data_IF_975027101658
#
_entry.id   IF_975027101658
#
_cell.length_a   1.000
_cell.length_b   1.000
_cell.length_c   1.000
_cell.angle_alpha   90.00
_cell.angle_beta   90.00
_cell.angle_gamma   90.00
#
_symmetry.space_group_name_H-M   'P 1'
#
loop_
_entity.id
_entity.type
_entity.pdbx_description
1 polymer ?
#
# COMPACT_ATOMS: atom_id res chain seq x y z
N UNK A 1 20.29 -4.48 16.46
CA UNK A 1 20.49 -3.96 14.98
C UNK A 1 20.37 -5.60 14.28
N UNK A 2 19.35 -5.97 13.38
CA UNK A 2 19.64 -7.19 12.99
C UNK A 2 20.36 -6.88 11.42
N UNK A 3 21.38 -7.31 11.15
CA UNK A 3 22.29 -7.51 10.25
C UNK A 3 21.66 -7.37 8.86
N UNK A 4 21.49 -6.37 7.92
CA UNK A 4 20.63 -6.76 6.87
C UNK A 4 20.20 -7.84 6.02
N UNK A 5 19.32 -8.46 6.58
CA UNK A 5 18.58 -9.27 6.23
C UNK A 5 18.13 -9.30 4.89
N UNK A 6 18.35 -9.60 3.58
CA UNK A 6 17.59 -9.58 2.35
C UNK A 6 16.25 -9.97 2.34
N UNK A 7 15.64 -10.53 2.99
CA UNK A 7 14.02 -10.30 3.29
C UNK A 7 13.47 -10.62 4.98
N UNK A 8 12.37 -10.45 4.98
CA UNK A 8 11.40 -10.51 6.35
C UNK A 8 10.90 -11.53 5.82
N UNK A 9 10.45 -12.76 6.35
CA UNK A 9 9.49 -14.20 6.74
C UNK A 9 8.83 -14.02 7.90
N UNK A 10 7.59 -13.87 7.78
CA UNK A 10 6.82 -14.83 8.86
C UNK A 10 6.62 -16.34 9.07
N UNK A 11 6.72 -16.82 9.50
CA UNK A 11 6.74 -18.47 9.88
C UNK A 11 5.78 -18.92 10.66
N UNK A 12 4.03 -18.79 10.56
CA UNK A 12 3.10 -18.90 11.45
C UNK A 12 2.33 -20.25 11.02
N UNK A 13 2.85 -20.96 10.19
CA UNK A 13 1.65 -21.63 9.38
C UNK A 13 2.48 -22.41 8.01
N UNK A 14 2.39 -23.29 8.03
CA UNK A 14 2.29 -24.23 6.68
C UNK A 14 2.90 -23.56 5.50
N UNK A 15 1.50 -22.60 4.78
CA UNK A 15 1.39 -21.94 3.58
C UNK A 15 2.72 -21.00 4.34
N UNK A 16 3.09 -20.30 5.30
CA UNK A 16 4.30 -19.39 5.29
C UNK A 16 5.39 -20.06 4.88
N UNK A 17 5.87 -21.25 5.33
CA UNK A 17 6.64 -22.46 4.61
C UNK A 17 6.65 -23.13 3.11
N UNK A 18 5.55 -23.01 2.88
CA UNK A 18 5.41 -22.78 1.04
C UNK A 18 6.32 -22.02 0.61
N UNK A 19 5.50 -20.72 1.05
CA UNK A 19 5.97 -19.46 0.45
C UNK A 19 7.18 -18.97 0.30
N UNK A 20 8.39 -19.28 1.31
CA UNK A 20 9.32 -19.65 1.65
C UNK A 20 10.16 -20.68 0.43
N UNK A 21 9.58 -21.40 -0.07
CA UNK A 21 10.27 -22.86 -0.46
C UNK A 21 9.99 -22.28 -2.15
N UNK A 22 8.63 -21.63 -2.02
CA UNK A 22 8.55 -21.25 -3.62
C UNK A 22 9.47 -19.95 -3.65
N UNK A 23 9.95 -19.53 -2.80
CA UNK A 23 10.59 -17.91 -2.89
C UNK A 23 12.36 -18.61 -3.46
N UNK A 24 12.60 -19.26 -2.71
CA UNK A 24 13.93 -20.49 -2.80
C UNK A 24 14.10 -20.98 -3.92
N UNK A 25 13.27 -21.36 -4.67
CA UNK A 25 12.94 -22.06 -5.69
C UNK A 25 13.33 -21.20 -6.89
N UNK A 26 13.18 -19.82 -6.60
CA UNK A 26 12.49 -18.74 -8.12
C UNK A 26 11.70 -19.08 -8.43
N UNK A 27 10.12 -19.08 -7.58
CA UNK A 27 8.13 -19.68 -8.15
C UNK A 27 7.59 -19.20 -7.33
N UNK A 28 8.61 -18.12 -6.84
CA UNK A 28 7.15 -17.13 -6.10
C UNK A 28 6.28 -16.08 -7.10
N UNK A 29 5.27 -15.89 -6.64
CA UNK A 29 4.88 -15.01 -7.42
C UNK A 29 3.82 -13.72 -6.92
N UNK A 30 4.44 -12.28 -7.22
CA UNK A 30 4.45 -11.16 -6.94
C UNK A 30 2.96 -10.97 -7.63
N UNK A 31 2.09 -10.53 -6.61
CA UNK A 31 1.08 -9.14 -7.24
C UNK A 31 1.24 -7.70 -6.97
N UNK A 32 1.15 -7.13 -8.23
CA UNK A 32 1.10 -5.70 -8.42
C UNK A 32 -0.20 -5.02 -8.84
N UNK A 33 0.10 -4.10 -8.03
CA UNK A 33 -1.31 -3.37 -8.39
C UNK A 33 -1.18 -1.90 -8.35
N UNK A 34 -1.78 -1.62 -9.79
CA UNK A 34 -2.00 -0.19 -10.09
C UNK A 34 -2.91 1.20 -9.43
N UNK A 35 -2.46 1.96 -9.40
CA UNK A 35 -3.21 3.22 -8.89
C UNK A 35 -4.26 3.57 -10.16
N UNK A 36 -5.10 4.17 -9.50
CA UNK A 36 -6.68 4.40 -10.55
C UNK A 36 -7.78 4.93 -9.21
N UNK A 37 -7.68 5.24 -8.69
CA UNK A 37 -8.38 5.94 -7.63
C UNK A 37 -9.49 4.66 -6.95
N UNK A 38 -11.13 5.22 -7.43
CA UNK A 38 -12.27 4.15 -7.40
C UNK A 38 -11.99 3.01 -8.63
N UNK A 39 -11.55 2.79 -9.55
CA UNK A 39 -11.08 1.83 -10.48
C UNK A 39 -10.40 0.55 -9.88
N UNK A 40 -9.98 0.95 -8.76
CA UNK A 40 -8.82 -0.19 -7.90
C UNK A 40 -10.07 -1.35 -7.38
N UNK A 41 -11.10 -0.89 -7.18
CA UNK A 41 -12.11 -2.29 -6.87
C UNK A 41 -12.54 -3.30 -7.69
N UNK A 42 -11.16 -2.85 -9.32
CA UNK A 42 -11.25 -4.04 -10.00
C UNK A 42 -10.40 -4.90 -9.32
N UNK A 43 -9.17 -4.46 -8.36
CA UNK A 43 -8.03 -5.78 -8.19
C UNK A 43 -8.88 -6.46 -7.55
N UNK A 44 -10.09 -5.92 -6.36
CA UNK A 44 -10.60 -6.89 -5.51
C UNK A 44 -11.26 -8.58 -6.23
N UNK A 45 -11.56 -7.82 -7.70
CA UNK A 45 -12.21 -9.06 -8.66
C UNK A 45 -11.27 -10.11 -8.80
N UNK A 46 -9.98 -9.81 -9.32
CA UNK A 46 -8.78 -10.25 -10.11
C UNK A 46 -8.01 -11.26 -8.41
N UNK A 47 -7.67 -10.40 -7.30
CA UNK A 47 -7.23 -11.25 -6.14
C UNK A 47 -8.51 -12.18 -5.86
N UNK A 48 -9.80 -12.19 -5.79
CA UNK A 48 -10.37 -12.90 -5.84
C UNK A 48 -10.79 -14.54 -6.73
N UNK A 49 -9.90 -13.91 -7.72
CA UNK A 49 -10.07 -15.09 -9.54
C UNK A 49 -9.10 -15.67 -8.79
N UNK A 50 -7.88 -15.41 -8.53
CA UNK A 50 -6.78 -15.58 -8.57
C UNK A 50 -6.84 -16.83 -7.28
N UNK A 51 -7.65 -16.42 -6.26
CA UNK A 51 -7.44 -17.47 -4.98
C UNK A 51 -8.63 -18.62 -5.40
N UNK A 52 -9.42 -18.06 -6.31
CA UNK A 52 -10.18 -19.18 -6.67
C UNK A 52 -9.76 -19.99 -7.32
N UNK A 53 -8.72 -19.82 -8.18
CA UNK A 53 -7.54 -20.80 -9.02
C UNK A 53 -6.49 -21.03 -8.33
N UNK A 54 -6.56 -21.19 -7.04
CA UNK A 54 -5.26 -21.59 -6.31
C UNK A 54 -4.01 -21.27 -6.79
N UNK A 55 -3.90 -19.88 -7.24
CA UNK A 55 -2.58 -18.87 -7.26
C UNK A 55 -2.19 -18.35 -5.93
N UNK A 56 -1.30 -18.73 -5.89
CA UNK A 56 -0.52 -18.22 -4.04
C UNK A 56 -0.42 -16.64 -4.79
N UNK A 57 -0.39 -16.01 -3.66
CA UNK A 57 0.38 -14.56 -3.60
C UNK A 57 1.29 -14.33 -2.91
N UNK A 58 2.90 -14.64 -2.95
CA UNK A 58 4.03 -14.42 -1.95
C UNK A 58 4.69 -12.90 -1.95
N UNK A 59 4.31 -12.34 -3.08
CA UNK A 59 4.70 -10.81 -2.29
C UNK A 59 3.98 -9.96 -3.31
N UNK A 60 3.60 -8.52 -2.63
CA UNK A 60 2.50 -7.75 -2.87
C UNK A 60 3.27 -6.21 -2.97
N UNK A 61 2.99 -5.29 -4.36
CA UNK A 61 3.20 -4.26 -4.54
C UNK A 61 2.20 -3.45 -5.17
N UNK A 62 2.26 -1.80 -4.88
CA UNK A 62 1.52 -1.16 -5.33
C UNK A 62 1.23 0.17 -5.25
N UNK A 63 0.79 0.91 -5.89
CA UNK A 63 0.78 2.17 -6.19
C UNK A 63 -0.33 2.81 -5.55
N UNK A 64 -0.82 4.05 -5.14
CA UNK A 64 -1.83 4.97 -4.73
C UNK A 64 -3.14 3.81 -4.21
N UNK A 65 -4.55 3.73 -4.31
CA UNK A 65 -4.77 2.95 -4.34
C UNK A 65 -4.54 1.39 -4.22
N UNK A 66 -3.67 0.83 -5.59
CA UNK A 66 -3.19 -0.21 -5.43
C UNK A 66 -2.39 -0.46 -4.14
N UNK A 67 -1.76 0.04 -3.78
CA UNK A 67 -0.82 0.59 -2.37
C UNK A 67 -1.93 0.29 -1.34
N UNK A 68 -2.53 0.69 -1.33
CA UNK A 68 -3.69 0.46 0.25
C UNK A 68 -4.32 -0.69 0.11
N UNK A 69 -5.05 -1.37 -1.13
CA UNK A 69 -5.46 -2.88 -1.19
C UNK A 69 -4.71 -3.60 -1.40
N UNK A 70 -3.35 -3.36 -1.77
CA UNK A 70 -2.34 -4.39 -1.29
C UNK A 70 -1.16 -4.88 -0.04
N UNK A 71 -1.42 -3.62 0.92
CA UNK A 71 -1.44 -3.66 2.19
C UNK A 71 -2.11 -4.55 3.22
N UNK A 72 -4.03 -4.44 2.95
CA UNK A 72 -4.49 -4.99 3.48
C UNK A 72 -4.64 -6.64 3.25
N UNK A 73 -4.24 -7.22 1.63
CA UNK A 73 -3.81 -8.13 1.11
C UNK A 73 -3.13 -8.71 1.86
N UNK A 74 -1.49 -8.28 2.15
CA UNK A 74 0.04 -8.48 2.81
C UNK A 74 -0.48 -7.92 4.42
N UNK A 75 -1.08 -7.69 4.55
CA UNK A 75 -2.23 -7.82 6.37
C UNK A 75 -2.51 -9.01 6.73
N UNK A 76 -3.10 -9.71 5.78
CA UNK A 76 -3.62 -11.45 5.22
C UNK A 76 -5.05 -10.48 6.10
N UNK A 77 -5.37 -10.03 5.67
CA UNK A 77 -7.00 -9.27 6.22
C UNK A 77 -8.27 -9.95 5.52
N UNK A 78 -9.43 -10.85 5.94
CA UNK A 78 -10.63 -11.10 5.12
C UNK A 78 -10.58 -10.37 4.00
N UNK A 79 -11.26 -10.52 2.55
CA UNK A 79 -11.60 -9.99 1.84
C UNK A 79 -12.54 -8.99 2.09
N UNK A 80 -13.80 -9.44 3.15
CA UNK A 80 -14.68 -8.33 3.35
C UNK A 80 -13.98 -7.33 3.85
N UNK A 81 -13.32 -7.44 5.06
CA UNK A 81 -12.61 -6.21 5.57
C UNK A 81 -11.94 -5.11 4.93
N UNK A 82 -10.73 -5.87 3.43
CA UNK A 82 -10.37 -5.08 2.15
C UNK A 82 -11.73 -4.26 1.86
N UNK A 83 -12.66 -4.89 1.47
CA UNK A 83 -13.86 -4.39 0.84
C UNK A 83 -14.64 -3.36 1.62
N UNK A 84 -14.68 -3.14 3.38
CA UNK A 84 -15.12 -2.32 3.76
C UNK A 84 -14.35 -1.32 4.06
N UNK A 85 -13.15 -1.59 4.10
CA UNK A 85 -11.71 -0.45 4.66
C UNK A 85 -12.51 0.70 3.22
N UNK A 86 -12.08 -0.07 2.05
CA UNK A 86 -12.26 0.65 0.99
C UNK A 86 -13.43 1.24 0.43
N UNK A 87 -15.07 0.75 0.98
CA UNK A 87 -16.24 1.41 1.09
C UNK A 87 -16.33 2.35 2.02
N UNK A 88 -15.59 2.41 3.18
CA UNK A 88 -15.76 3.00 4.15
C UNK A 88 -14.49 4.52 3.81
N UNK A 89 -13.60 4.64 2.98
CA UNK A 89 -12.71 5.41 2.56
C UNK A 89 -13.39 6.35 1.21
N UNK A 90 -13.89 5.76 0.87
CA UNK A 90 -14.22 6.86 -0.71
C UNK A 90 -16.03 6.47 -0.63
N UNK A 91 -16.46 5.79 0.02
CA UNK A 91 -18.43 6.00 0.05
C UNK A 91 -18.77 6.67 1.24
N UNK A 92 -18.54 6.29 2.47
CA UNK A 92 -19.04 6.26 3.84
C UNK A 92 -18.82 7.65 4.62
N UNK A 93 -17.17 7.75 4.71
CA UNK A 93 -16.42 8.87 5.33
C UNK A 93 -16.31 10.04 4.64
N UNK A 94 -16.40 10.22 3.01
CA UNK A 94 -15.33 10.74 2.13
C UNK A 94 -14.34 11.47 2.95
N UNK A 95 -13.09 10.75 2.78
CA UNK A 95 -11.87 11.43 3.72
C UNK A 95 -11.12 12.21 3.06
N UNK A 96 -11.58 12.88 1.61
CA UNK A 96 -11.27 14.25 1.02
C UNK A 96 -12.38 15.39 0.87
N UNK A 97 -13.16 15.30 2.32
CA UNK A 97 -14.20 15.71 2.52
C UNK A 97 -13.48 17.59 3.66
N UNK A 98 -12.05 16.78 3.76
CA UNK A 98 -10.92 18.21 4.69
C UNK A 98 -10.71 19.42 3.87
N UNK A 99 -11.55 19.73 3.82
CA UNK A 99 -11.03 21.18 3.00
C UNK A 99 -10.07 21.86 3.24
N UNK A 100 -9.69 22.86 2.97
CA UNK A 100 -8.32 23.83 3.15
C UNK A 100 -8.25 24.70 2.13
N UNK A 101 -7.53 25.68 2.55
CA UNK A 101 -6.98 27.05 1.57
C UNK A 101 -6.19 26.68 0.52
N UNK A 102 -6.38 26.63 -0.98
CA UNK A 102 -5.98 25.61 -1.74
C UNK A 102 -4.24 26.25 -1.95
N UNK A 103 -3.61 26.47 -0.97
CA UNK A 103 -2.32 26.98 -1.39
C UNK A 103 -1.18 26.17 -1.94
N UNK A 104 -1.14 24.80 -1.59
CA UNK A 104 -0.78 23.28 -1.50
C UNK A 104 -1.63 22.17 -2.02
N UNK A 105 -2.67 22.46 -1.63
CA UNK A 105 -4.00 21.33 -2.00
C UNK A 105 -5.22 21.79 -1.58
N UNK A 106 -6.29 21.36 -2.47
CA UNK A 106 -7.74 21.26 -1.90
C UNK A 106 -8.10 20.43 -0.68
N UNK A 107 -7.19 19.31 -0.02
CA UNK A 107 -7.29 18.91 0.92
C UNK A 107 -6.40 19.24 1.83
N UNK A 108 -6.82 18.82 3.09
CA UNK A 108 -6.16 18.91 4.47
C UNK A 108 -5.01 17.94 4.42
N UNK A 109 -5.85 16.61 4.07
CA UNK A 109 -5.25 15.40 4.18
C UNK A 109 -5.16 14.33 5.50
N UNK A 110 -5.86 15.23 6.54
CA UNK A 110 -5.87 14.86 7.72
C UNK A 110 -7.01 13.78 7.87
N UNK A 111 -8.10 13.57 7.45
CA UNK A 111 -8.81 12.18 6.86
C UNK A 111 -8.30 11.03 6.77
N UNK A 112 -7.46 11.37 5.60
CA UNK A 112 -7.00 10.32 5.03
C UNK A 112 -5.51 9.58 5.87
N UNK A 113 -4.79 10.35 6.34
CA UNK A 113 -3.90 10.00 7.64
C UNK A 113 -4.76 9.40 8.59
N UNK A 114 -5.48 9.66 9.23
CA UNK A 114 -6.74 9.15 10.23
C UNK A 114 -7.07 7.80 10.24
N UNK A 115 -7.50 7.55 8.76
CA UNK A 115 -7.99 6.41 8.28
C UNK A 115 -6.90 5.26 8.23
N UNK A 116 -6.15 5.87 7.43
CA UNK A 116 -4.81 4.84 7.26
C UNK A 116 -4.09 4.56 8.63
N UNK A 117 -3.60 5.28 8.95
CA UNK A 117 -3.30 5.03 10.94
C UNK A 117 -4.00 4.17 11.66
N UNK A 118 -5.73 4.54 11.52
CA UNK A 118 -6.38 3.69 12.49
C UNK A 118 -6.82 1.87 11.52
N UNK A 119 -6.40 1.90 10.01
CA UNK A 119 -6.48 0.79 9.83
C UNK A 119 -5.40 -0.56 10.10
N UNK A 120 -4.16 0.62 9.93
CA UNK A 120 -3.17 -0.02 10.00
C UNK A 120 -1.80 0.05 11.48
N UNK A 121 -2.53 0.73 12.08
CA UNK A 121 -2.13 1.34 13.57
C UNK A 121 -0.78 1.61 13.70
N UNK A 122 0.01 1.43 14.33
CA UNK A 122 2.07 1.95 14.20
C UNK A 122 2.57 0.74 13.90
N UNK A 123 1.82 -0.57 13.10
CA UNK A 123 2.55 -1.46 12.30
C UNK A 123 3.94 -0.96 11.66
N UNK A 124 4.86 -1.67 11.40
CA UNK A 124 5.62 -1.14 10.42
C UNK A 124 5.24 -2.27 8.94
N UNK A 125 6.15 -1.65 7.91
CA UNK A 125 5.53 -2.62 6.32
C UNK A 125 6.41 -3.80 6.66
N UNK A 126 7.16 -4.43 7.42
CA UNK A 126 7.92 -5.36 8.00
C UNK A 126 7.25 -6.51 8.95
N UNK A 127 6.27 -6.03 9.45
CA UNK A 127 5.60 -6.62 10.32
C UNK A 127 4.44 -7.13 9.13
N UNK A 128 4.51 -7.14 8.15
CA UNK A 128 3.00 -7.58 7.37
C UNK A 128 3.25 -8.63 7.49
N UNK A 129 2.45 -9.70 7.32
CA UNK A 129 2.58 -11.02 6.92
C UNK A 129 2.83 -11.34 5.34
N UNK A 130 2.60 -11.28 4.68
CA UNK A 130 3.45 -11.31 3.42
C UNK A 130 4.27 -10.15 3.03
N UNK A 131 5.36 -10.22 2.77
CA UNK A 131 6.03 -9.45 1.55
C UNK A 131 5.76 -7.99 0.88
N UNK A 132 5.77 -6.76 1.55
CA UNK A 132 5.06 -6.00 0.97
C UNK A 132 5.88 -4.71 0.44
N UNK A 133 5.59 -3.96 -0.37
CA UNK A 133 6.42 -2.53 -1.28
C UNK A 133 5.22 -1.70 -1.60
N UNK A 134 5.50 -0.02 -1.27
CA UNK A 134 4.51 0.25 -2.06
C UNK A 134 5.15 1.73 -2.73
N UNK A 135 5.00 2.57 -3.91
CA UNK A 135 6.02 3.71 -3.98
C UNK A 135 5.36 4.91 -4.19
N UNK A 136 6.00 5.77 -3.88
CA UNK A 136 5.72 7.38 -4.07
C UNK A 136 6.17 7.86 -4.98
N UNK A 137 6.48 8.92 -6.04
CA UNK A 137 7.17 9.80 -6.99
C UNK A 137 7.73 10.67 -5.27
N UNK A 138 9.22 10.77 -6.00
CA UNK A 138 9.97 11.64 -4.97
C UNK A 138 10.30 12.93 -5.98
N UNK A 139 9.50 14.07 -5.44
CA UNK A 139 9.50 15.47 -6.16
C UNK A 139 10.88 16.03 -6.32
N UNK A 140 11.74 15.90 -5.28
CA UNK A 140 12.74 15.89 -5.03
C UNK A 140 14.03 15.98 -5.51
N UNK A 141 14.00 14.70 -5.94
CA UNK A 141 14.93 13.64 -6.67
C UNK A 141 14.56 13.79 -8.18
N UNK A 142 13.29 13.38 -8.48
CA UNK A 142 12.83 13.09 -9.60
C UNK A 142 12.61 11.44 -10.17
N UNK A 143 12.97 10.77 -9.01
CA UNK A 143 12.90 9.33 -8.88
C UNK A 143 11.96 8.81 -8.15
N UNK A 144 11.44 7.78 -8.65
CA UNK A 144 10.91 7.08 -7.75
C UNK A 144 11.11 6.28 -6.63
N UNK A 145 10.22 6.68 -5.50
CA UNK A 145 10.29 6.01 -3.68
C UNK A 145 10.16 4.62 -3.70
N UNK A 146 10.81 3.64 -3.36
CA UNK A 146 10.33 2.62 -2.62
C UNK A 146 9.89 2.44 -1.14
N UNK A 147 8.95 2.10 -0.89
CA UNK A 147 8.69 1.85 0.71
C UNK A 147 8.43 0.65 0.70
N UNK A 148 9.46 0.10 1.42
CA UNK A 148 9.67 -1.44 1.89
C UNK A 148 9.98 -1.61 3.56
N UNK A 149 10.17 -0.65 4.10
CA UNK A 149 10.12 -0.73 5.35
C UNK A 149 9.68 0.46 5.70
N UNK A 150 9.43 0.85 7.67
CA UNK A 150 9.12 1.75 8.22
C UNK A 150 7.45 1.68 8.14
N UNK A 151 6.69 2.99 9.19
CA UNK A 151 5.45 2.78 9.63
C UNK A 151 4.46 2.70 8.34
N UNK A 152 3.22 1.67 7.87
CA UNK A 152 2.71 1.14 6.60
C UNK A 152 1.96 2.41 6.25
N UNK A 153 1.45 2.99 7.78
CA UNK A 153 0.20 3.99 7.07
C UNK A 153 1.16 5.37 6.21
N UNK A 154 2.17 5.46 6.68
CA UNK A 154 2.86 6.37 6.41
C UNK A 154 3.59 6.67 5.04
N UNK A 155 3.87 5.61 4.77
CA UNK A 155 4.01 4.87 3.25
C UNK A 155 2.98 5.05 2.47
N UNK A 156 1.92 4.66 2.62
CA UNK A 156 0.75 4.66 1.79
C UNK A 156 0.02 6.22 1.83
N UNK A 157 0.16 6.90 2.97
CA UNK A 157 -0.29 8.11 2.71
C UNK A 157 0.81 8.91 1.95
N UNK A 158 2.26 8.82 1.62
CA UNK A 158 2.83 9.17 0.63
C UNK A 158 2.31 8.67 -0.64
N UNK A 159 2.28 6.94 -1.17
CA UNK A 159 1.91 6.32 -1.63
C UNK A 159 0.63 7.28 -2.81
N UNK A 160 -0.32 7.86 -2.37
CA UNK A 160 -1.90 8.50 -2.24
C UNK A 160 -1.55 9.73 -2.37
N UNK A 161 -0.41 10.20 -2.65
CA UNK A 161 -1.01 11.76 -2.23
C UNK A 161 -1.09 12.38 -3.69
N UNK A 162 -2.33 12.64 -4.00
CA UNK A 162 -2.50 13.11 -5.05
C UNK A 162 -2.08 14.41 -5.62
N UNK A 163 -1.10 15.03 -5.49
CA UNK A 163 -1.16 16.79 -6.42
C UNK A 163 -2.02 17.48 -6.72
N UNK A 164 -1.95 18.95 -5.98
CA UNK A 164 -3.36 19.55 -6.52
C UNK A 164 -4.81 19.14 -5.15
N UNK A 165 -4.85 17.57 -4.90
CA UNK A 165 -5.59 17.12 -4.31
C UNK A 165 -5.43 16.90 -2.63
N UNK A 166 -4.15 15.86 -2.88
CA UNK A 166 -3.75 15.98 -1.09
C UNK A 166 -2.04 16.74 -1.15
N UNK A 167 -2.29 16.96 0.40
CA UNK A 167 -0.83 17.80 0.65
C UNK A 167 0.34 16.63 0.42
N UNK A 168 1.42 17.05 -0.27
CA UNK A 168 2.42 15.69 -0.29
C UNK A 168 2.94 15.33 1.02
N UNK A 169 4.08 14.51 1.35
CA UNK A 169 4.13 14.34 2.36
C UNK A 169 6.03 14.53 2.37
N UNK A 170 6.26 15.31 3.40
CA UNK A 170 7.38 15.47 3.85
C UNK A 170 8.49 14.18 4.70
N UNK A 171 9.53 13.75 4.15
CA UNK A 171 9.86 12.10 4.54
C UNK A 171 11.59 12.43 4.30
N UNK A 172 12.16 12.50 5.56
CA UNK A 172 14.02 12.57 5.24
C UNK A 172 13.92 13.90 4.60
N UNK A 173 14.14 15.23 4.12
CA UNK A 173 14.02 16.19 3.70
C UNK A 173 13.11 16.11 2.22
N UNK A 174 12.90 15.03 2.03
CA UNK A 174 11.97 14.81 0.33
C UNK A 174 10.94 14.83 0.46
N UNK A 175 10.28 15.56 -1.05
CA UNK A 175 8.98 15.91 -0.78
C UNK A 175 8.20 14.57 -1.51
N UNK A 176 7.57 13.83 -0.90
CA UNK A 176 6.52 12.61 -1.52
C UNK A 176 5.44 12.88 -2.17
N UNK A 177 4.61 12.45 -3.53
CA UNK A 177 3.44 12.48 -4.14
C UNK A 177 3.33 11.07 -4.25
N UNK A 178 2.14 10.98 -4.76
CA UNK A 178 1.35 9.59 -5.22
C UNK A 178 2.45 9.28 -6.34
N UNK A 179 2.49 7.70 -6.10
CA UNK A 179 3.42 6.80 -7.39
C UNK A 179 2.93 6.89 -8.51
N UNK A 180 1.80 7.28 -9.16
CA UNK A 180 1.51 6.99 -10.35
C UNK A 180 1.93 8.36 -10.75
N UNK A 181 2.52 9.26 -10.76
CA UNK A 181 3.18 10.77 -11.26
C UNK A 181 4.40 10.08 -11.94
N UNK A 182 5.42 9.35 -11.10
CA UNK A 182 6.16 8.81 -11.96
C UNK A 182 6.44 7.32 -12.99
N UNK A 183 5.60 6.46 -12.20
CA UNK A 183 5.24 4.82 -12.32
C UNK A 183 3.78 4.58 -11.38
N UNK A 184 3.22 4.03 -12.69
CA UNK A 184 1.97 3.79 -12.15
C UNK A 184 1.78 1.81 -11.51
N UNK A 185 3.28 1.69 -11.88
CA UNK A 185 2.84 0.26 -11.63
C UNK A 185 2.12 -0.77 -13.15
#
# INVERSE_FOLDING_TARGET
>A
AYPVAAAHHHLRDDADLDRLARRLQGRAVGLVLSGGGARGFAHLGVVRALREAGIPIDHVGGASIGAILGAGIAADWPEEQVIDLHRQSFVTTNPLSDWTLPLVSLRAGRKVSALLRRAHGERDIEDLPLPFFCVSSNLTSGLLNVHESGLAWRALRASSAIPGVLPPVLHAGQVLVDGGVIDNL
#
